data_IF_177149729740
#
_entry.id   IF_177149729740
#
_cell.length_a   1.000
_cell.length_b   1.000
_cell.length_c   1.000
_cell.angle_alpha   90.00
_cell.angle_beta   90.00
_cell.angle_gamma   90.00
#
_symmetry.space_group_name_H-M   'P 1'
#
loop_
_entity.id
_entity.type
_entity.pdbx_description
1 polymer ?
#
# COMPACT_ATOMS: atom_id res chain seq x y z
N UNK A 1 26.67 6.56 2.65
CA UNK A 1 26.06 5.53 2.29
C UNK A 1 24.80 6.27 0.99
N UNK A 2 24.94 5.36 -0.19
CA UNK A 2 23.92 5.53 -1.27
C UNK A 2 23.03 4.47 -1.05
N UNK A 3 21.75 4.29 -0.73
CA UNK A 3 20.45 3.34 -1.05
C UNK A 3 20.08 3.59 -2.76
N UNK A 4 19.93 2.70 -3.26
CA UNK A 4 18.77 1.92 -4.63
C UNK A 4 18.34 0.81 -4.41
N UNK A 5 16.78 1.15 -4.63
CA UNK A 5 15.60 0.54 -4.61
C UNK A 5 15.26 -0.41 -5.99
N UNK A 6 15.84 -1.84 -6.37
CA UNK A 6 15.48 -2.38 -7.76
C UNK A 6 14.85 -3.69 -7.28
N UNK A 7 13.48 -3.92 -7.97
CA UNK A 7 12.99 -5.60 -8.04
C UNK A 7 13.52 -6.23 -8.20
N UNK A 8 13.55 -7.68 -7.78
CA UNK A 8 14.02 -8.70 -7.79
C UNK A 8 13.37 -9.56 -7.05
N UNK A 9 13.71 -10.97 -7.90
CA UNK A 9 12.36 -12.13 -7.63
C UNK A 9 13.38 -13.26 -7.11
N UNK A 10 13.65 -13.69 -5.75
CA UNK A 10 13.96 -14.51 -4.31
C UNK A 10 13.43 -16.57 -5.02
N UNK A 11 14.41 -16.69 -5.54
CA UNK A 11 14.08 -18.33 -6.13
C UNK A 11 13.90 -19.34 -4.86
N UNK A 12 13.91 -20.76 -5.15
CA UNK A 12 13.48 -21.31 -4.15
C UNK A 12 14.52 -22.09 -3.53
N UNK A 13 15.90 -21.73 -4.20
CA UNK A 13 17.47 -21.95 -3.37
C UNK A 13 17.76 -20.92 -2.69
N UNK A 14 16.92 -19.23 -2.53
CA UNK A 14 17.46 -18.29 -1.95
C UNK A 14 18.57 -17.29 -3.24
N UNK A 15 18.42 -17.51 -4.23
CA UNK A 15 19.07 -17.01 -4.97
C UNK A 15 18.40 -15.52 -5.47
N UNK A 16 18.81 -14.49 -5.43
CA UNK A 16 18.51 -13.36 -5.89
C UNK A 16 18.65 -12.97 -7.06
N UNK A 17 17.55 -12.30 -8.14
CA UNK A 17 17.61 -12.31 -9.36
C UNK A 17 17.22 -10.98 -9.72
N UNK A 18 17.41 -10.15 -9.84
CA UNK A 18 17.00 -8.48 -10.01
C UNK A 18 16.52 -8.18 -11.51
N UNK A 19 15.54 -7.36 -11.62
CA UNK A 19 14.87 -7.33 -12.93
C UNK A 19 15.89 -6.22 -13.95
N UNK A 20 16.31 -5.50 -13.35
CA UNK A 20 17.33 -4.56 -13.59
C UNK A 20 18.73 -4.88 -13.19
N UNK A 21 19.90 -3.96 -13.23
CA UNK A 21 21.15 -3.96 -13.11
C UNK A 21 21.17 -2.73 -12.27
N UNK A 22 21.98 -2.95 -11.77
CA UNK A 22 22.02 -1.98 -10.45
C UNK A 22 23.09 -0.99 -10.83
N UNK A 23 22.69 0.32 -10.90
CA UNK A 23 23.83 1.27 -10.96
C UNK A 23 24.87 1.47 -10.50
N UNK A 24 26.22 1.12 -11.04
CA UNK A 24 27.05 1.25 -10.60
C UNK A 24 28.20 2.15 -11.24
N UNK A 25 29.32 3.27 -10.71
CA UNK A 25 30.04 3.98 -11.05
C UNK A 25 31.12 3.21 -11.09
N UNK A 26 31.74 2.03 -10.45
CA UNK A 26 32.78 1.17 -10.47
C UNK A 26 32.51 0.24 -9.77
N UNK A 27 33.51 -1.15 -9.66
CA UNK A 27 33.33 -1.86 -9.51
C UNK A 27 33.70 -1.98 -8.03
N UNK A 28 32.37 -2.51 -7.08
CA UNK A 28 32.41 -1.86 -5.45
C UNK A 28 31.59 -3.34 -4.72
N UNK A 29 32.22 -3.82 -3.55
CA UNK A 29 31.28 -4.40 -2.80
C UNK A 29 30.37 -3.55 -2.10
N UNK A 30 29.24 -4.35 -2.31
CA UNK A 30 27.50 -3.69 -1.99
C UNK A 30 27.00 -4.43 -0.83
N UNK A 31 26.25 -3.76 -0.03
CA UNK A 31 25.69 -3.97 0.54
C UNK A 31 23.85 -4.59 1.31
N UNK A 32 23.07 -5.64 0.58
CA UNK A 32 22.06 -6.13 -0.09
C UNK A 32 20.96 -6.13 1.34
N UNK A 33 19.93 -5.41 0.99
CA UNK A 33 18.85 -5.86 2.34
C UNK A 33 18.00 -6.07 1.22
N UNK A 34 17.05 -7.24 1.57
CA UNK A 34 16.06 -7.93 0.96
C UNK A 34 14.99 -7.48 1.71
N UNK A 35 13.68 -6.95 1.44
CA UNK A 35 12.32 -7.15 2.22
C UNK A 35 11.60 -7.98 0.80
N UNK A 36 10.78 -8.88 2.13
CA UNK A 36 9.66 -9.69 1.41
C UNK A 36 8.35 -8.74 1.97
N UNK A 37 7.35 -8.61 0.90
CA UNK A 37 6.30 -8.17 1.42
C UNK A 37 5.58 -9.29 1.92
N UNK A 38 5.09 -9.11 3.06
CA UNK A 38 3.48 -9.97 3.24
C UNK A 38 2.68 -9.69 2.28
N UNK A 39 2.15 -11.11 2.08
CA UNK A 39 0.63 -10.70 1.36
C UNK A 39 0.12 -9.89 2.46
N UNK A 40 0.31 -8.58 2.54
CA UNK A 40 -0.76 -7.21 2.93
C UNK A 40 -2.40 -8.39 3.01
N UNK A 41 -2.35 -9.27 3.96
CA UNK A 41 -4.00 -10.11 4.29
C UNK A 41 -5.43 -9.65 3.58
N UNK A 42 -5.20 -9.95 2.48
CA UNK A 42 -6.13 -9.59 1.17
C UNK A 42 -7.15 -9.23 2.28
N UNK A 43 -7.44 -7.66 1.84
CA UNK A 43 -8.53 -6.81 2.50
C UNK A 43 -9.89 -7.70 1.98
N UNK A 44 -10.34 -8.10 3.31
CA UNK A 44 -11.62 -9.32 3.03
C UNK A 44 -12.63 -8.82 2.44
N UNK A 45 -12.98 -7.36 1.95
CA UNK A 45 -13.67 -5.98 0.93
C UNK A 45 -13.30 -6.47 -0.59
N UNK A 46 -13.87 -6.90 -1.17
CA UNK A 46 -13.12 -7.06 -2.64
C UNK A 46 -13.41 -5.60 -3.40
N UNK A 47 -12.34 -5.55 -4.34
CA UNK A 47 -12.26 -3.75 -4.78
C UNK A 47 -13.12 -3.14 -5.33
N UNK A 48 -14.34 -4.17 -5.78
CA UNK A 48 -15.78 -3.61 -6.37
C UNK A 48 -16.36 -2.95 -5.11
N UNK A 49 -16.25 -3.38 -4.21
CA UNK A 49 -17.44 -3.20 -3.00
C UNK A 49 -17.06 -1.87 -2.47
N UNK A 50 -15.55 -1.54 -2.24
CA UNK A 50 -14.94 -0.74 -1.64
C UNK A 50 -15.33 0.91 -3.09
N UNK A 51 -14.80 0.58 -3.87
CA UNK A 51 -15.44 1.07 -5.24
C UNK A 51 -16.28 1.75 -4.96
N UNK A 52 -17.63 0.91 -4.93
CA UNK A 52 -18.92 1.48 -4.81
C UNK A 52 -19.33 2.20 -3.89
N UNK A 53 -19.17 1.77 -2.64
CA UNK A 53 -19.33 2.41 -1.39
C UNK A 53 -18.49 4.07 -1.36
N UNK A 54 -16.99 4.35 -1.56
CA UNK A 54 -16.21 5.63 -2.27
C UNK A 54 -17.61 6.25 -3.19
N UNK A 55 -18.01 5.60 -4.48
CA UNK A 55 -18.86 6.25 -5.39
C UNK A 55 -20.21 6.73 -4.88
N UNK A 56 -21.18 5.68 -4.17
CA UNK A 56 -21.90 6.13 -2.95
C UNK A 56 -21.96 7.70 -2.16
N UNK A 57 -20.65 7.32 -1.31
CA UNK A 57 -20.35 8.51 -0.66
C UNK A 57 -19.80 9.49 -1.24
N UNK A 58 -18.95 9.71 -2.49
CA UNK A 58 -19.10 11.15 -2.65
C UNK A 58 -19.97 11.27 -3.76
N UNK A 59 -20.80 10.81 -4.62
CA UNK A 59 -22.61 11.16 -4.33
C UNK A 59 -23.18 11.94 -3.49
N UNK A 60 -23.24 11.12 -2.09
CA UNK A 60 -24.26 11.90 -0.99
C UNK A 60 -23.17 13.08 -0.63
N UNK A 61 -22.19 13.51 -0.69
CA UNK A 61 -21.29 14.47 -0.85
C UNK A 61 -21.66 15.62 -1.17
N UNK A 62 -21.24 15.30 -2.49
CA UNK A 62 -22.10 16.54 -3.88
C UNK A 62 -23.52 16.97 -3.33
N UNK A 63 -24.28 16.18 -3.00
CA UNK A 63 -25.74 16.28 -2.51
C UNK A 63 -25.72 17.16 -1.43
N UNK A 64 -24.94 17.30 -0.44
CA UNK A 64 -24.41 17.82 1.33
C UNK A 64 -25.35 17.07 1.89
N UNK A 65 -25.80 15.68 1.82
CA UNK A 65 -25.53 14.72 2.84
C UNK A 65 -24.43 14.47 3.47
N UNK A 66 -24.04 15.60 3.92
CA UNK A 66 -22.79 15.04 5.42
C UNK A 66 -23.27 15.81 6.39
N UNK A 67 -22.43 15.11 7.42
CA UNK A 67 -22.64 15.71 8.74
C UNK A 67 -21.72 16.59 9.27
N UNK A 68 -21.46 17.63 9.63
CA UNK A 68 -20.07 18.49 10.55
C UNK A 68 -19.21 17.63 11.18
N UNK A 69 -18.45 17.80 11.37
CA UNK A 69 -17.22 16.94 11.96
C UNK A 69 -17.44 16.96 13.57
N UNK A 70 -18.03 18.30 13.81
CA UNK A 70 -18.41 18.31 15.50
C UNK A 70 -19.72 17.66 15.70
N UNK A 71 -20.55 16.91 14.90
CA UNK A 71 -22.06 16.03 14.66
C UNK A 71 -21.44 14.87 14.64
N UNK A 72 -20.11 14.24 15.01
CA UNK A 72 -19.91 13.01 14.36
C UNK A 72 -20.55 11.67 15.70
N UNK A 73 -19.77 13.00 16.87
CA UNK A 73 -19.95 12.31 17.92
C UNK A 73 -21.21 11.73 18.94
N UNK A 74 -22.06 12.82 17.96
CA UNK A 74 -23.87 13.03 18.56
C UNK A 74 -24.65 12.22 18.37
N UNK A 75 -24.13 11.05 17.49
CA UNK A 75 -24.52 9.56 17.56
C UNK A 75 -24.45 8.75 17.53
N UNK A 76 -23.16 8.38 17.89
CA UNK A 76 -22.04 7.53 18.92
C UNK A 76 -22.68 7.45 20.49
N UNK A 77 -23.46 6.69 20.73
CA UNK A 77 -24.29 6.78 21.54
C UNK A 77 -23.38 5.70 22.91
N UNK A 78 -22.44 6.49 23.87
CA UNK A 78 -21.91 5.75 24.91
C UNK A 78 -22.72 4.91 25.77
N UNK A 79 -23.37 3.67 25.46
CA UNK A 79 -24.03 2.98 26.33
C UNK A 79 -22.98 1.81 27.06
#
# INVERSE_FOLDING_TARGET
>A
MKAQEVMGNVDEHGQLSLDAPLVVDKHSRVRIIVLFLEDTEEDDEPKESVLESLNKSLMEAKAGKTKPVSQLWDDIDAE
#
